data_IF_283183539066
#
_entry.id   IF_283183539066
#
_cell.length_a   1.000
_cell.length_b   1.000
_cell.length_c   1.000
_cell.angle_alpha   90.00
_cell.angle_beta   90.00
_cell.angle_gamma   90.00
#
_symmetry.space_group_name_H-M   'P 1'
#
loop_
_entity.id
_entity.type
_entity.pdbx_description
1 polymer ?
#
# COMPACT_ATOMS: atom_id res chain seq x y z
N UNK A 1 -14.74 10.91 10.97
CA UNK A 1 -13.69 9.56 11.04
C UNK A 1 -13.59 9.23 9.86
N UNK A 2 -11.52 8.26 9.97
CA UNK A 2 -11.21 8.17 9.03
C UNK A 2 -11.71 6.65 8.18
N UNK A 3 -11.74 6.91 7.13
CA UNK A 3 -12.56 5.92 5.76
C UNK A 3 -11.39 5.01 4.83
N UNK A 4 -10.15 5.18 4.71
CA UNK A 4 -9.30 4.40 4.12
C UNK A 4 -8.17 4.66 4.73
N UNK A 5 -7.77 3.58 4.54
CA UNK A 5 -5.95 3.49 4.91
C UNK A 5 -4.97 3.30 3.67
N UNK A 6 -4.57 3.83 3.50
CA UNK A 6 -3.54 3.57 2.36
C UNK A 6 -1.91 3.32 3.20
N UNK A 7 -0.93 2.53 1.85
CA UNK A 7 0.64 2.35 2.42
C UNK A 7 1.09 1.99 0.84
N UNK A 8 2.47 1.85 1.37
CA UNK A 8 3.57 1.83 0.38
C UNK A 8 4.43 0.68 0.29
N UNK A 9 3.68 -0.16 -0.77
CA UNK A 9 4.80 -1.46 -1.41
C UNK A 9 5.93 -0.51 -1.89
N UNK A 10 6.96 -0.70 -1.22
CA UNK A 10 8.43 0.18 -1.80
C UNK A 10 8.61 -0.73 -3.07
N UNK A 11 9.33 -0.07 -3.73
CA UNK A 11 9.93 -1.01 -4.82
C UNK A 11 11.56 -0.78 -4.32
N UNK A 12 12.16 -1.54 -3.60
CA UNK A 12 13.74 -1.75 -3.08
C UNK A 12 14.33 -2.55 -4.05
N UNK A 13 14.31 -4.13 -3.88
CA UNK A 13 14.13 -4.95 -4.57
C UNK A 13 13.08 -5.87 -5.37
N UNK A 14 13.17 -6.59 -6.57
CA UNK A 14 11.98 -6.70 -7.51
C UNK A 14 11.10 -8.00 -6.20
N UNK A 15 12.03 -9.13 -5.48
CA UNK A 15 11.47 -10.05 -4.75
C UNK A 15 11.37 -9.22 -3.55
N UNK A 16 11.66 -8.83 -3.02
CA UNK A 16 11.12 -7.94 -1.50
C UNK A 16 10.14 -7.45 -1.95
N UNK A 17 9.70 -6.66 -3.37
CA UNK A 17 8.70 -5.94 -3.71
C UNK A 17 7.38 -6.71 -3.80
N UNK A 18 7.48 -8.11 -4.74
CA UNK A 18 6.43 -8.83 -5.06
C UNK A 18 6.03 -9.38 -3.40
N UNK A 19 6.94 -9.72 -2.35
CA UNK A 19 6.89 -10.00 -0.91
C UNK A 19 5.70 -9.33 -0.82
N UNK A 20 5.68 -7.80 -0.13
CA UNK A 20 5.33 -6.88 0.36
C UNK A 20 4.00 -6.74 -0.42
N UNK A 21 3.64 -6.83 -1.60
CA UNK A 21 2.37 -6.70 -2.00
C UNK A 21 1.28 -7.86 -1.85
N UNK A 22 1.88 -8.94 -2.11
CA UNK A 22 1.63 -10.15 -1.64
C UNK A 22 0.86 -10.28 0.07
N UNK A 23 1.98 -9.69 0.96
CA UNK A 23 1.50 -9.71 2.43
C UNK A 23 0.39 -8.63 2.59
N UNK A 24 0.51 -7.45 1.44
CA UNK A 24 -0.34 -6.46 1.76
C UNK A 24 -1.92 -6.99 1.30
N UNK A 25 -2.13 -7.22 0.20
CA UNK A 25 -3.06 -8.22 -0.25
C UNK A 25 -3.49 -9.44 0.84
N UNK A 26 -2.70 -10.29 1.15
CA UNK A 26 -3.55 -11.40 2.39
C UNK A 26 -3.86 -10.44 3.80
N UNK A 27 -3.19 -9.63 4.03
CA UNK A 27 -3.73 -8.86 4.92
C UNK A 27 -5.35 -7.29 4.93
N UNK A 28 -5.67 -7.54 3.28
CA UNK A 28 -6.44 -6.79 2.69
C UNK A 28 -6.78 -5.64 2.18
N UNK A 29 -5.35 -5.66 1.64
CA UNK A 29 -5.31 -4.32 1.01
C UNK A 29 -5.39 -4.76 -0.43
N UNK A 30 -5.64 -3.60 -1.38
CA UNK A 30 -5.60 -3.66 -3.05
C UNK A 30 -4.76 -2.29 -3.63
N UNK A 31 -4.23 -2.92 -4.83
CA UNK A 31 -3.48 -2.12 -5.35
C UNK A 31 -4.37 -0.94 -5.91
N UNK A 32 -3.70 0.54 -5.71
CA UNK A 32 -4.15 1.77 -5.90
C UNK A 32 -3.88 2.07 -7.55
N UNK A 33 -2.33 2.40 -7.17
CA UNK A 33 -1.58 3.05 -8.63
C UNK A 33 -0.16 2.33 -8.16
N UNK A 34 0.40 2.18 -9.19
CA UNK A 34 2.18 2.47 -9.05
C UNK A 34 2.55 3.85 -9.03
N UNK A 35 3.33 4.11 -8.25
CA UNK A 35 3.92 5.32 -7.84
C UNK A 35 5.75 5.44 -8.06
N UNK A 36 5.94 5.79 -9.88
CA UNK A 36 6.53 5.60 -10.37
C UNK A 36 7.63 6.64 -10.56
N UNK A 37 8.81 6.77 -11.35
CA UNK A 37 9.84 7.91 -11.64
C UNK A 37 9.57 8.74 -12.36
N UNK A 38 7.88 8.79 -12.73
CA UNK A 38 7.65 10.27 -13.89
C UNK A 38 7.16 11.19 -13.22
N UNK A 39 7.50 12.06 -13.70
CA UNK A 39 7.04 13.92 -13.23
C UNK A 39 5.99 14.11 -12.63
N UNK A 40 4.92 13.03 -13.41
CA UNK A 40 3.35 12.98 -12.76
C UNK A 40 3.09 12.27 -11.41
N UNK A 41 4.30 11.59 -10.91
CA UNK A 41 4.42 11.06 -9.57
C UNK A 41 5.15 11.68 -8.77
N UNK A 42 5.28 13.01 -8.97
CA UNK A 42 6.25 14.01 -7.90
C UNK A 42 5.25 14.08 -6.64
N UNK A 43 4.34 14.39 -6.42
CA UNK A 43 3.09 14.70 -4.87
C UNK A 43 3.20 13.48 -4.24
N UNK A 44 2.86 12.17 -5.30
CA UNK A 44 2.66 10.96 -4.59
C UNK A 44 4.21 10.62 -3.89
N UNK A 45 5.32 10.99 -4.39
CA UNK A 45 6.45 10.81 -3.77
C UNK A 45 6.94 11.56 -2.82
N UNK A 46 6.46 12.78 -2.71
CA UNK A 46 6.55 13.89 -1.35
C UNK A 46 6.09 13.01 -0.45
N UNK A 47 4.71 12.44 -0.42
CA UNK A 47 4.14 12.14 0.87
C UNK A 47 4.27 10.95 1.23
N UNK A 48 5.11 10.15 0.11
CA UNK A 48 5.47 8.38 0.60
C UNK A 48 6.82 7.88 0.61
N UNK A 49 7.80 9.45 0.35
CA UNK A 49 9.44 9.03 0.41
C UNK A 49 9.98 7.88 -0.74
N UNK A 50 9.06 7.10 -1.82
CA UNK A 50 9.61 6.21 -2.52
C UNK A 50 9.16 6.15 -4.13
N UNK A 51 9.29 5.06 -4.30
CA UNK A 51 8.77 4.36 -6.03
C UNK A 51 8.28 3.19 -5.17
N UNK A 52 6.99 2.80 -5.86
CA UNK A 52 6.39 1.13 -5.49
C UNK A 52 4.86 0.94 -5.77
N UNK A 53 4.34 0.02 -5.21
CA UNK A 53 2.87 0.10 -5.85
C UNK A 53 2.27 0.64 -4.79
N UNK A 54 1.36 1.80 -4.22
CA UNK A 54 0.21 2.79 -3.43
C UNK A 54 -0.96 1.25 -3.41
N UNK A 55 -1.19 0.93 -2.39
CA UNK A 55 -2.26 0.36 -1.62
C UNK A 55 -3.00 0.98 -0.69
N UNK A 56 -4.51 0.22 -0.93
CA UNK A 56 -5.27 0.89 -0.08
C UNK A 56 -6.17 0.01 0.71
N UNK A 57 -7.02 0.10 1.28
CA UNK A 57 -8.12 -0.59 2.42
C UNK A 57 -9.49 0.31 3.01
N UNK A 58 -10.55 -0.35 3.12
CA UNK A 58 -11.61 0.28 4.34
C UNK A 58 -11.25 -0.10 5.38
N UNK A 59 -11.09 0.87 6.26
CA UNK A 59 -10.46 1.23 7.22
C UNK A 59 -11.20 -0.06 8.73
N UNK A 60 -12.68 -0.05 8.26
CA UNK A 60 -13.75 -0.95 8.93
C UNK A 60 -13.66 -2.50 9.07
N UNK A 61 -13.11 -2.22 7.39
CA UNK A 61 -13.06 -3.85 6.75
C UNK A 61 -11.31 -4.39 7.37
N UNK A 62 -10.57 -3.62 7.50
CA UNK A 62 -9.65 -3.80 7.92
C UNK A 62 -9.59 -4.18 9.76
N UNK A 63 -10.19 -3.18 10.28
CA UNK A 63 -10.15 -3.80 11.59
C UNK A 63 -10.93 -4.86 12.49
N UNK A 64 -12.06 -5.01 11.32
CA UNK A 64 -12.89 -6.57 11.61
C UNK A 64 -12.04 -7.64 11.22
N UNK A 65 -11.21 -7.86 10.33
CA UNK A 65 -10.51 -8.53 10.00
C UNK A 65 -9.16 -9.05 10.93
N UNK A 66 -8.60 -8.04 11.38
CA UNK A 66 -7.56 -8.18 12.69
C UNK A 66 -7.90 -8.33 13.93
N UNK A 67 -9.35 -7.83 14.03
CA UNK A 67 -9.85 -8.38 15.36
C UNK A 67 -10.35 -9.93 15.60
N UNK A 68 -9.84 -10.19 14.70
CA UNK A 68 -10.06 -12.18 14.76
C UNK A 68 -9.16 -13.40 14.39
N UNK A 69 -8.16 -11.88 13.80
CA UNK A 69 -6.74 -13.15 14.29
C UNK A 69 -5.74 -12.67 15.43
N UNK A 70 -6.30 -11.60 16.08
CA UNK A 70 -5.50 -11.83 17.42
C UNK A 70 -6.78 -12.10 18.91
#
# INVERSE_FOLDING_TARGET
>A
GCKRAELLAIYDEEEQHKRLVRYYRIAGFTPLREIGDDFGDIGDRVTWGGVGTLMSTDIRNFMLKWKRTI
#
